data_IF_148996104103
#
_entry.id   IF_148996104103
#
_cell.length_a   1.000
_cell.length_b   1.000
_cell.length_c   1.000
_cell.angle_alpha   90.00
_cell.angle_beta   90.00
_cell.angle_gamma   90.00
#
_symmetry.space_group_name_H-M   'P 1'
#
loop_
_entity.id
_entity.type
_entity.pdbx_description
1 polymer ?
#
# COMPACT_ATOMS: atom_id res chain seq x y z
N UNK A 1 45.65 9.31 11.00
CA UNK A 1 45.49 10.44 11.48
C UNK A 1 46.28 12.02 11.15
N UNK A 2 46.01 13.20 10.51
CA UNK A 2 46.47 14.02 9.59
C UNK A 2 47.91 14.15 10.60
N UNK A 3 47.91 14.67 11.81
CA UNK A 3 48.79 14.20 12.72
C UNK A 3 50.16 13.66 12.77
N UNK A 4 49.74 11.76 12.23
CA UNK A 4 50.33 11.16 11.86
C UNK A 4 51.34 11.53 10.34
N UNK A 5 50.51 11.72 9.51
CA UNK A 5 50.94 12.46 7.95
C UNK A 5 51.73 12.80 8.03
N UNK A 6 51.13 14.64 8.96
CA UNK A 6 52.12 15.18 8.97
C UNK A 6 53.41 15.73 9.48
N UNK A 7 53.38 14.76 10.74
CA UNK A 7 55.07 14.43 11.45
C UNK A 7 55.52 13.99 10.71
N UNK A 8 55.08 12.02 10.34
CA UNK A 8 55.65 11.53 9.11
C UNK A 8 56.28 12.71 7.73
N UNK A 9 55.93 13.41 7.17
CA UNK A 9 56.48 14.50 6.33
C UNK A 9 57.26 15.23 6.51
N UNK A 10 57.10 16.08 7.54
CA UNK A 10 58.03 17.64 7.86
C UNK A 10 58.79 17.36 9.02
N UNK A 11 59.49 15.77 9.84
CA UNK A 11 59.59 15.17 11.07
C UNK A 11 58.64 15.98 11.96
N UNK A 12 58.63 16.75 12.44
CA UNK A 12 57.29 17.56 13.68
C UNK A 12 56.77 18.27 13.10
N UNK A 13 55.29 18.77 13.82
CA UNK A 13 54.30 19.59 13.83
C UNK A 13 54.87 21.19 14.13
N UNK A 14 55.50 21.51 14.21
CA UNK A 14 56.48 22.80 14.13
C UNK A 14 56.77 23.02 12.94
N UNK A 15 57.50 22.03 11.87
CA UNK A 15 58.39 22.05 10.77
C UNK A 15 56.84 21.85 9.72
N UNK A 16 55.66 22.13 9.98
CA UNK A 16 54.78 22.38 9.19
C UNK A 16 54.55 23.70 8.98
N UNK A 17 54.69 23.98 7.12
CA UNK A 17 54.51 25.48 6.72
C UNK A 17 53.47 26.04 6.78
N UNK A 18 53.53 27.01 7.77
CA UNK A 18 52.68 28.34 7.57
C UNK A 18 52.04 28.47 6.47
N UNK A 19 50.27 28.90 6.55
CA UNK A 19 49.84 29.68 5.62
C UNK A 19 49.99 31.20 5.97
N UNK A 20 51.67 31.77 5.67
CA UNK A 20 52.25 32.94 5.81
C UNK A 20 50.85 33.92 4.83
N UNK A 21 50.98 35.07 4.77
CA UNK A 21 50.80 36.30 3.79
C UNK A 21 51.19 36.24 2.15
N UNK A 22 50.66 35.28 1.64
CA UNK A 22 51.05 34.16 0.58
C UNK A 22 50.06 33.81 -0.60
N UNK A 23 50.11 33.97 -1.82
CA UNK A 23 49.14 33.36 -2.58
C UNK A 23 49.46 31.65 -2.69
N UNK A 24 48.22 31.35 -3.00
CA UNK A 24 48.37 29.89 -3.53
C UNK A 24 48.45 29.59 -4.78
N UNK A 25 49.16 28.55 -4.95
CA UNK A 25 48.53 28.06 -6.85
C UNK A 25 49.10 26.40 -6.61
N UNK A 26 48.45 26.08 -7.76
CA UNK A 26 48.35 24.62 -7.58
C UNK A 26 50.11 24.11 -7.79
N UNK A 27 50.73 22.73 -6.87
CA UNK A 27 51.90 22.45 -7.79
C UNK A 27 52.01 21.98 -9.30
N UNK A 28 53.23 22.57 -9.89
CA UNK A 28 53.32 22.11 -11.58
C UNK A 28 54.87 22.98 -11.70
N UNK A 29 55.08 22.57 -12.88
CA UNK A 29 56.24 22.97 -13.73
C UNK A 29 57.70 23.00 -12.71
N UNK A 30 57.38 21.48 -12.11
CA UNK A 30 58.99 20.99 -11.15
C UNK A 30 58.77 21.88 -9.38
N UNK A 31 57.33 22.60 -9.52
CA UNK A 31 57.78 22.85 -7.50
C UNK A 31 57.01 22.20 -7.37
N UNK A 32 57.80 21.83 -5.95
CA UNK A 32 57.47 20.76 -5.02
C UNK A 32 56.34 21.46 -3.94
N UNK A 33 55.80 19.92 -3.64
CA UNK A 33 54.53 20.94 -2.42
C UNK A 33 54.86 21.31 -0.91
N UNK A 34 54.18 22.69 -1.37
CA UNK A 34 55.21 23.69 0.36
C UNK A 34 56.26 24.38 -0.01
N UNK A 35 56.59 24.19 -1.21
CA UNK A 35 57.78 25.40 -1.77
C UNK A 35 57.00 26.96 -1.87
N UNK A 36 58.07 27.49 -1.16
CA UNK A 36 57.47 28.96 -1.58
C UNK A 36 57.89 29.62 -2.35
N UNK A 37 57.80 31.21 -3.10
CA UNK A 37 58.43 31.63 -4.08
C UNK A 37 58.29 32.99 -3.91
N UNK A 38 59.42 34.09 -3.88
CA UNK A 38 59.30 35.45 -4.11
C UNK A 38 57.92 35.96 -5.23
N UNK A 39 57.78 37.33 -4.87
CA UNK A 39 56.86 38.01 -5.58
C UNK A 39 57.85 38.08 -6.97
N UNK A 40 57.43 37.99 -8.12
CA UNK A 40 58.15 38.15 -9.44
C UNK A 40 57.23 38.47 -10.49
N UNK A 41 58.15 39.88 -11.41
CA UNK A 41 57.46 40.07 -12.83
C UNK A 41 58.31 39.47 -13.48
N UNK A 42 57.48 38.80 -14.93
CA UNK A 42 58.24 38.57 -16.11
C UNK A 42 58.93 39.08 -16.40
N UNK A 43 59.99 38.99 -16.86
CA UNK A 43 60.87 39.57 -18.10
C UNK A 43 60.75 40.52 -18.82
N UNK A 44 60.47 41.43 -19.10
CA UNK A 44 59.64 42.33 -20.06
C UNK A 44 60.45 43.14 -20.49
N UNK A 45 60.30 44.30 -22.01
CA UNK A 45 60.71 45.33 -22.44
C UNK A 45 60.03 46.02 -22.99
N UNK A 46 60.43 47.70 -22.21
CA UNK A 46 59.57 48.94 -22.74
C UNK A 46 60.25 49.37 -24.13
N UNK A 47 59.39 49.72 -24.78
CA UNK A 47 59.74 50.47 -25.84
C UNK A 47 59.68 52.26 -25.14
N UNK A 48 61.05 52.44 -24.77
CA UNK A 48 61.05 53.97 -24.47
C UNK A 48 61.60 54.94 -25.56
N UNK A 49 60.72 55.48 -26.31
CA UNK A 49 60.61 56.74 -27.22
C UNK A 49 61.46 58.01 -26.54
N UNK A 50 62.76 58.16 -27.24
CA UNK A 50 63.14 59.45 -27.09
C UNK A 50 63.18 59.98 -28.51
N UNK A 51 62.58 61.21 -28.99
CA UNK A 51 63.83 62.21 -29.79
C UNK A 51 64.22 63.26 -28.62
N UNK A 52 65.16 63.77 -29.39
CA UNK A 52 65.63 64.68 -28.83
C UNK A 52 65.18 65.44 -27.40
N UNK A 53 66.02 65.86 -26.62
CA UNK A 53 65.74 66.84 -25.39
C UNK A 53 64.31 67.49 -25.88
N UNK A 54 65.01 68.60 -26.50
CA UNK A 54 64.46 69.35 -27.35
C UNK A 54 62.95 69.36 -28.16
N UNK A 55 62.99 67.78 -28.32
CA UNK A 55 61.93 67.50 -29.16
C UNK A 55 60.12 68.04 -28.69
N UNK A 56 59.24 68.35 -29.02
CA UNK A 56 57.73 68.80 -28.95
C UNK A 56 57.33 67.29 -28.18
N UNK A 57 57.84 66.39 -28.64
CA UNK A 57 57.66 64.93 -27.96
C UNK A 57 57.63 64.50 -26.68
N UNK A 58 58.75 64.67 -25.96
CA UNK A 58 59.43 65.10 -24.80
C UNK A 58 58.62 65.72 -23.56
N UNK A 59 57.91 67.00 -23.76
CA UNK A 59 57.25 67.55 -23.18
C UNK A 59 56.30 66.67 -22.34
N UNK A 60 55.49 65.74 -22.61
CA UNK A 60 55.33 64.78 -21.85
C UNK A 60 55.51 64.00 -20.88
N UNK A 61 57.18 64.42 -20.62
CA UNK A 61 57.52 63.17 -19.57
C UNK A 61 58.36 64.63 -18.88
N UNK A 62 58.46 66.22 -19.23
CA UNK A 62 59.24 67.12 -18.99
C UNK A 62 58.74 68.13 -18.53
N UNK A 63 58.58 69.06 -17.34
CA UNK A 63 58.30 70.44 -17.27
C UNK A 63 59.16 71.39 -18.00
N UNK A 64 59.13 71.73 -18.87
CA UNK A 64 59.91 72.45 -19.81
C UNK A 64 60.32 74.12 -19.24
N UNK A 65 59.54 74.25 -18.12
CA UNK A 65 59.92 75.49 -17.19
C UNK A 65 60.62 75.47 -16.50
N UNK A 66 61.82 74.23 -15.95
CA UNK A 66 62.34 73.84 -15.01
C UNK A 66 63.95 73.71 -15.64
N UNK A 67 64.38 74.62 -15.82
CA UNK A 67 65.63 74.04 -16.57
C UNK A 67 66.72 72.97 -15.87
N UNK A 68 66.46 72.34 -15.05
CA UNK A 68 66.89 71.13 -14.45
C UNK A 68 66.64 69.74 -14.37
N UNK A 69 67.03 69.51 -15.56
CA UNK A 69 67.25 67.76 -15.26
C UNK A 69 67.04 67.35 -14.02
N UNK A 70 66.45 66.52 -13.43
CA UNK A 70 66.10 66.30 -12.46
C UNK A 70 67.33 65.31 -11.71
N UNK A 71 68.44 65.62 -10.92
CA UNK A 71 69.74 65.39 -10.22
C UNK A 71 69.37 64.01 -9.75
N UNK A 72 67.94 63.02 -9.79
CA UNK A 72 67.71 62.17 -9.79
C UNK A 72 67.41 60.83 -10.91
N UNK A 73 68.07 62.00 -11.87
CA UNK A 73 68.07 61.00 -13.19
C UNK A 73 69.23 60.40 -13.46
N UNK A 74 69.58 59.37 -13.38
CA UNK A 74 71.11 58.50 -13.60
C UNK A 74 71.14 58.08 -15.50
N UNK A 75 71.99 58.77 -16.17
CA UNK A 75 72.14 58.58 -18.32
C UNK A 75 73.25 57.42 -18.03
N UNK A 76 72.82 56.81 -18.69
CA UNK A 76 74.20 55.64 -19.25
C UNK A 76 74.59 55.90 -20.01
N UNK A 77 75.85 56.57 -19.67
CA UNK A 77 76.82 57.26 -20.51
C UNK A 77 77.55 56.26 -21.28
N UNK A 78 77.95 56.05 -22.67
CA UNK A 78 78.61 54.95 -23.67
C UNK A 78 79.51 56.26 -24.32
N UNK A 79 79.38 57.20 -24.54
CA UNK A 79 80.21 58.11 -25.16
C UNK A 79 80.90 59.54 -25.38
N UNK A 80 79.78 60.06 -24.65
CA UNK A 80 80.00 61.55 -24.28
C UNK A 80 79.43 62.14 -22.97
N UNK A 81 80.06 63.69 -22.78
CA UNK A 81 79.36 64.26 -21.36
C UNK A 81 78.40 65.26 -21.58
N UNK A 82 77.87 64.91 -22.96
CA UNK A 82 76.83 65.97 -23.22
C UNK A 82 75.37 65.17 -23.14
N UNK A 83 74.82 66.03 -22.02
CA UNK A 83 73.46 65.62 -21.01
C UNK A 83 72.67 66.14 -22.08
N UNK A 84 73.03 66.32 -23.42
CA UNK A 84 71.74 67.21 -24.42
C UNK A 84 71.26 65.97 -25.46
N UNK A 85 72.32 65.44 -25.68
CA UNK A 85 72.53 64.25 -26.70
C UNK A 85 71.77 62.67 -26.20
N UNK A 86 72.18 62.90 -24.95
CA UNK A 86 72.14 60.96 -24.53
C UNK A 86 70.77 60.47 -23.96
N UNK A 87 70.55 59.96 -25.08
CA UNK A 87 68.96 59.20 -25.51
C UNK A 87 68.39 58.09 -24.07
N UNK A 88 69.28 57.68 -22.90
CA UNK A 88 68.88 56.81 -21.82
C UNK A 88 68.57 57.50 -20.51
N UNK A 89 67.75 57.54 -20.23
CA UNK A 89 67.95 57.61 -18.66
C UNK A 89 66.78 56.90 -17.64
N UNK A 90 67.58 56.29 -16.94
CA UNK A 90 66.82 55.59 -15.71
C UNK A 90 66.41 56.12 -14.23
N UNK A 91 65.08 56.34 -14.25
CA UNK A 91 65.13 56.99 -13.06
C UNK A 91 65.18 56.10 -11.85
N UNK A 92 65.94 56.96 -11.03
CA UNK A 92 65.78 56.18 -9.27
C UNK A 92 64.38 55.61 -8.93
N UNK A 93 64.48 54.93 -7.71
CA UNK A 93 63.37 54.55 -7.15
C UNK A 93 62.85 55.92 -6.59
N UNK A 94 63.02 56.65 -6.42
CA UNK A 94 62.38 57.73 -5.34
C UNK A 94 61.76 58.80 -6.34
N UNK A 95 62.47 58.68 -7.87
CA UNK A 95 61.57 59.49 -9.14
C UNK A 95 59.99 58.77 -8.76
N UNK A 96 59.01 60.74 -9.44
CA UNK A 96 58.06 61.03 -9.59
C UNK A 96 57.78 59.87 -10.94
N UNK A 97 58.71 59.01 -11.92
CA UNK A 97 58.58 58.35 -12.48
C UNK A 97 58.11 56.51 -12.44
N UNK A 98 58.79 56.39 -11.27
CA UNK A 98 58.75 55.21 -10.31
C UNK A 98 57.57 54.78 -9.80
N UNK A 99 56.98 54.11 -10.64
CA UNK A 99 55.67 53.52 -10.26
C UNK A 99 55.46 52.10 -9.63
N UNK A 100 55.06 52.09 -8.18
CA UNK A 100 54.64 50.86 -7.16
C UNK A 100 54.56 51.00 -6.11
N UNK A 101 54.67 50.01 -5.19
CA UNK A 101 54.72 49.56 -3.86
C UNK A 101 55.93 48.65 -4.15
N UNK A 102 55.70 48.16 -2.43
CA UNK A 102 56.89 47.36 -2.16
C UNK A 102 56.85 45.67 -2.33
N UNK A 103 55.79 45.27 -2.84
CA UNK A 103 55.28 44.08 -3.35
C UNK A 103 54.43 43.91 -5.01
N UNK A 104 54.81 43.24 -5.81
CA UNK A 104 54.17 42.80 -6.76
C UNK A 104 53.08 41.60 -6.57
N UNK A 105 51.77 42.34 -6.27
CA UNK A 105 50.76 41.60 -6.74
C UNK A 105 49.48 42.14 -7.27
N UNK A 106 48.76 41.35 -7.84
CA UNK A 106 46.95 41.30 -8.12
C UNK A 106 46.36 41.59 -6.94
N UNK A 107 45.24 42.91 -7.50
CA UNK A 107 44.36 42.73 -6.13
C UNK A 107 43.94 41.62 -5.61
N UNK A 108 43.83 41.21 -4.04
CA UNK A 108 43.53 40.23 -3.46
C UNK A 108 41.99 40.06 -2.13
N UNK A 109 41.76 39.24 -1.86
CA UNK A 109 41.24 39.03 -0.54
C UNK A 109 42.26 38.65 0.55
N UNK A 110 42.49 39.15 1.81
CA UNK A 110 42.74 38.33 2.45
C UNK A 110 42.05 37.41 3.68
N UNK A 111 42.47 35.91 3.61
CA UNK A 111 41.78 35.10 4.69
C UNK A 111 42.70 33.95 4.98
N UNK A 112 42.06 33.30 6.31
CA UNK A 112 42.42 32.84 6.96
C UNK A 112 42.42 31.54 6.45
N UNK A 113 43.82 30.39 6.53
CA UNK A 113 43.37 29.38 5.66
C UNK A 113 43.84 28.13 6.88
N UNK A 114 42.78 27.18 6.90
CA UNK A 114 42.35 26.21 8.16
C UNK A 114 42.65 24.76 7.28
N UNK A 115 43.80 23.88 7.71
CA UNK A 115 43.68 21.96 6.93
C UNK A 115 43.26 21.45 7.86
N UNK A 116 42.34 20.66 7.43
CA UNK A 116 41.21 20.18 8.25
C UNK A 116 41.97 18.78 8.57
N UNK A 117 41.89 18.24 10.30
CA UNK A 117 42.35 17.03 10.93
C UNK A 117 41.51 15.92 10.85
N UNK A 118 40.94 14.80 10.76
CA UNK A 118 39.66 14.39 10.53
C UNK A 118 39.19 13.59 10.84
N UNK A 119 38.24 13.36 11.79
CA UNK A 119 36.71 12.20 11.65
C UNK A 119 35.13 12.29 11.69
N UNK A 120 35.23 13.30 11.17
CA UNK A 120 33.19 13.13 10.71
C UNK A 120 32.84 14.03 9.29
N UNK A 121 32.21 13.95 8.02
CA UNK A 121 32.09 14.37 6.93
C UNK A 121 30.78 15.71 6.80
N UNK A 122 30.17 15.56 8.28
CA UNK A 122 28.60 15.89 8.28
C UNK A 122 28.77 17.52 7.92
N UNK A 123 29.73 18.13 8.34
CA UNK A 123 29.13 19.91 8.47
C UNK A 123 30.29 21.05 7.28
N UNK A 124 31.01 19.87 5.87
CA UNK A 124 31.48 20.89 4.99
C UNK A 124 30.27 21.55 4.19
N UNK A 125 29.93 22.98 5.01
CA UNK A 125 29.16 23.92 3.71
C UNK A 125 29.96 25.12 3.29
N UNK A 126 30.62 24.87 1.67
CA UNK A 126 30.79 25.92 1.34
C UNK A 126 30.21 27.42 1.06
N UNK A 127 30.83 28.17 2.05
CA UNK A 127 30.26 29.87 2.09
C UNK A 127 30.77 30.38 1.37
N UNK A 128 30.47 30.97 0.15
CA UNK A 128 31.27 32.46 -0.19
C UNK A 128 29.86 33.18 -0.32
N UNK A 129 29.94 33.54 1.03
CA UNK A 129 28.69 34.39 1.18
C UNK A 129 29.32 35.98 0.86
N UNK A 130 28.49 36.50 -0.31
CA UNK A 130 28.36 37.46 -0.43
C UNK A 130 26.94 38.00 0.39
N UNK A 131 27.05 38.80 1.05
CA UNK A 131 25.76 39.56 2.12
C UNK A 131 24.47 39.15 1.41
N UNK A 132 23.52 38.20 1.82
CA UNK A 132 22.25 38.06 1.77
C UNK A 132 21.88 36.76 1.89
N UNK A 133 20.97 36.94 2.49
CA UNK A 133 20.63 34.87 3.89
C UNK A 133 20.16 34.27 2.33
N UNK A 134 20.83 32.91 2.66
CA UNK A 134 20.65 31.81 1.64
C UNK A 134 19.63 31.18 2.76
N UNK A 135 18.37 31.40 2.69
CA UNK A 135 17.52 30.37 3.00
C UNK A 135 17.62 29.17 2.22
N UNK A 136 17.96 27.98 2.56
CA UNK A 136 17.42 26.91 1.89
C UNK A 136 15.86 26.58 1.56
N UNK A 137 15.19 26.77 1.10
CA UNK A 137 14.06 26.20 1.13
C UNK A 137 13.45 24.94 0.66
N UNK A 138 14.63 24.30 0.75
CA UNK A 138 14.49 22.94 0.30
C UNK A 138 15.62 22.09 1.00
N UNK A 139 16.33 22.19 2.10
CA UNK A 139 16.97 21.64 2.88
C UNK A 139 15.56 20.13 3.88
N UNK A 140 15.83 19.36 3.12
CA UNK A 140 15.06 17.98 4.07
C UNK A 140 15.69 18.17 5.64
N UNK A 141 14.60 18.54 6.51
CA UNK A 141 14.83 18.19 7.79
C UNK A 141 15.04 16.64 8.34
N UNK A 142 16.67 15.96 8.01
CA UNK A 142 16.29 15.13 8.87
C UNK A 142 15.79 14.40 10.04
N UNK A 143 15.80 15.42 11.32
CA UNK A 143 15.33 14.92 12.19
C UNK A 143 13.55 14.99 12.18
N UNK A 144 13.15 16.04 11.02
CA UNK A 144 11.38 15.69 11.49
C UNK A 144 11.40 14.43 10.11
N UNK A 145 11.94 14.11 9.11
CA UNK A 145 11.61 13.20 8.57
C UNK A 145 11.98 11.91 9.47
N UNK A 146 12.40 11.65 10.34
CA UNK A 146 12.47 10.55 11.21
C UNK A 146 11.80 10.23 12.35
N UNK A 147 11.16 11.16 12.64
CA UNK A 147 10.10 11.76 13.46
C UNK A 147 9.22 11.01 12.87
N UNK A 148 8.73 11.73 11.57
CA UNK A 148 7.62 11.15 10.74
C UNK A 148 7.26 9.92 10.27
N UNK A 149 8.76 9.27 10.00
CA UNK A 149 8.80 7.91 9.82
C UNK A 149 7.98 6.90 10.79
N UNK A 150 8.82 7.54 11.94
CA UNK A 150 8.47 6.72 13.41
C UNK A 150 6.98 6.53 13.93
N UNK A 151 6.54 7.63 13.22
CA UNK A 151 5.00 8.12 13.66
C UNK A 151 4.03 7.61 12.56
N UNK A 152 4.82 7.22 11.32
CA UNK A 152 4.02 6.50 9.86
C UNK A 152 4.01 4.81 10.68
N UNK A 153 5.06 4.68 11.31
CA UNK A 153 5.43 2.88 11.74
C UNK A 153 4.60 2.23 12.36
N UNK A 154 4.39 3.79 13.83
CA UNK A 154 3.50 3.35 14.80
C UNK A 154 2.00 2.95 14.28
N UNK A 155 1.25 4.19 13.15
CA UNK A 155 -0.24 4.22 12.83
C UNK A 155 -0.18 2.99 12.00
N UNK A 156 0.89 2.46 11.27
CA UNK A 156 0.41 1.26 10.37
C UNK A 156 0.32 0.20 11.22
N UNK A 157 1.37 0.09 12.01
CA UNK A 157 1.09 -1.01 13.39
C UNK A 157 -0.16 -1.22 13.78
N UNK A 158 -0.48 -0.12 14.37
CA UNK A 158 -1.83 0.02 15.23
C UNK A 158 -3.10 -0.02 13.81
N UNK A 159 -3.23 0.08 12.88
CA UNK A 159 -4.10 0.01 11.85
C UNK A 159 -4.04 -1.39 11.44
N UNK A 160 -2.86 -2.12 11.64
CA UNK A 160 -3.09 -3.23 10.89
C UNK A 160 -3.70 -4.55 12.52
N UNK A 161 -2.97 -3.66 13.33
CA UNK A 161 -3.70 -4.64 14.45
C UNK A 161 -5.63 -4.40 15.01
N UNK A 162 -5.59 -3.24 15.08
CA UNK A 162 -7.09 -3.09 14.46
C UNK A 162 -7.87 -3.99 13.65
N UNK A 163 -7.22 -3.83 12.71
CA UNK A 163 -8.21 -4.72 11.18
C UNK A 163 -7.85 -6.02 11.52
N UNK A 164 -6.92 -6.35 11.96
CA UNK A 164 -6.29 -8.12 12.43
C UNK A 164 -8.14 -8.40 13.26
N UNK A 165 -7.74 -7.56 14.75
CA UNK A 165 -9.44 -7.81 15.89
C UNK A 165 -10.45 -7.42 15.26
N UNK A 166 -11.04 -6.35 13.99
CA UNK A 166 -12.01 -6.21 13.25
C UNK A 166 -12.36 -7.75 12.76
N UNK A 167 -11.65 -8.48 11.87
CA UNK A 167 -11.81 -9.72 11.41
C UNK A 167 -11.76 -10.59 12.04
N UNK A 168 -11.20 -10.27 13.28
CA UNK A 168 -11.31 -12.21 14.40
C UNK A 168 -12.75 -12.21 14.64
N UNK A 169 -13.00 -10.85 14.78
CA UNK A 169 -14.60 -10.46 15.56
C UNK A 169 -15.37 -10.94 14.61
N UNK A 170 -15.34 -11.13 12.94
CA UNK A 170 -16.39 -11.04 12.14
C UNK A 170 -16.22 -12.64 12.07
N UNK A 171 -15.42 -12.87 11.92
CA UNK A 171 -15.13 -14.64 11.71
C UNK A 171 -15.87 -14.93 12.73
N UNK A 172 -15.50 -14.72 14.32
CA UNK A 172 -16.24 -15.57 15.08
C UNK A 172 -17.81 -14.96 15.25
N UNK A 173 -18.02 -14.00 14.76
CA UNK A 173 -20.07 -13.64 14.44
C UNK A 173 -20.46 -14.25 13.75
N UNK A 174 -19.88 -14.81 12.53
CA UNK A 174 -20.31 -15.51 11.67
C UNK A 174 -20.16 -17.21 11.91
N UNK A 175 -18.98 -17.59 12.84
CA UNK A 175 -18.99 -18.87 12.65
C UNK A 175 -20.54 -19.35 13.88
N UNK A 176 -20.66 -18.30 14.94
CA UNK A 176 -21.51 -17.94 15.98
C UNK A 176 -22.87 -18.35 14.95
N UNK A 177 -23.22 -17.83 13.83
CA UNK A 177 -24.52 -17.99 12.98
C UNK A 177 -24.44 -19.17 12.33
N UNK A 178 -23.49 -19.77 11.88
CA UNK A 178 -23.68 -20.73 11.06
C UNK A 178 -23.82 -21.65 11.94
N UNK A 179 -23.04 -21.79 13.36
CA UNK A 179 -23.68 -23.25 14.07
C UNK A 179 -25.07 -22.67 14.58
N UNK A 180 -25.93 -21.83 14.49
CA UNK A 180 -27.20 -21.27 15.42
C UNK A 180 -28.01 -22.36 13.80
N UNK A 181 -27.77 -21.94 12.94
CA UNK A 181 -28.37 -21.87 11.24
C UNK A 181 -28.41 -23.72 11.25
N UNK A 182 -27.00 -24.36 11.19
CA UNK A 182 -26.90 -25.87 11.51
C UNK A 182 -27.66 -26.27 12.69
N UNK A 183 -27.70 -26.07 13.76
CA UNK A 183 -28.47 -26.62 15.05
C UNK A 183 -29.91 -26.56 14.69
N UNK A 184 -30.39 -25.36 13.80
CA UNK A 184 -31.91 -25.30 13.54
C UNK A 184 -31.95 -26.15 12.60
N UNK A 185 -31.13 -26.81 11.41
CA UNK A 185 -31.23 -27.29 10.24
C UNK A 185 -31.50 -29.14 10.82
N UNK A 186 -30.23 -29.23 11.61
CA UNK A 186 -30.66 -30.32 12.23
C UNK A 186 -32.24 -30.73 12.94
N UNK A 187 -32.71 -29.47 13.55
CA UNK A 187 -33.71 -29.67 14.35
C UNK A 187 -34.70 -30.20 13.39
N UNK A 188 -35.13 -29.34 12.30
CA UNK A 188 -35.75 -29.59 11.05
C UNK A 188 -36.12 -30.75 10.34
N UNK A 189 -34.85 -30.94 10.22
CA UNK A 189 -34.24 -32.82 9.51
C UNK A 189 -34.70 -33.91 10.44
N UNK A 190 -34.81 -33.52 11.61
CA UNK A 190 -35.18 -34.84 12.82
C UNK A 190 -37.00 -34.90 12.61
N UNK A 191 -37.57 -33.57 12.28
CA UNK A 191 -38.73 -34.12 12.44
C UNK A 191 -39.53 -34.46 11.08
N UNK A 192 -38.56 -34.12 10.13
CA UNK A 192 -38.82 -34.31 8.26
C UNK A 192 -39.53 -36.24 8.51
N UNK A 193 -39.15 -37.05 9.60
CA UNK A 193 -39.18 -38.36 9.24
C UNK A 193 -39.82 -38.90 10.37
N UNK A 194 -40.75 -37.74 11.50
CA UNK A 194 -41.50 -38.26 12.49
C UNK A 194 -42.91 -38.75 12.13
N UNK A 195 -43.76 -39.59 12.11
CA UNK A 195 -44.66 -40.02 11.65
C UNK A 195 -45.61 -39.54 13.20
N UNK A 196 -46.75 -38.25 12.80
CA UNK A 196 -47.74 -37.89 13.79
C UNK A 196 -48.79 -38.62 13.45
N UNK A 197 -49.55 -39.05 14.43
CA UNK A 197 -50.75 -40.11 14.38
C UNK A 197 -51.67 -38.29 14.66
N UNK A 198 -52.51 -38.50 13.67
CA UNK A 198 -53.72 -37.04 13.53
C UNK A 198 -55.03 -37.71 13.82
N UNK A 199 -55.35 -39.28 14.15
CA UNK A 199 -56.13 -39.95 14.47
C UNK A 199 -56.12 -41.57 14.91
N UNK A 200 -57.14 -41.83 15.93
CA UNK A 200 -57.06 -43.55 15.94
C UNK A 200 -58.18 -43.48 16.46
N UNK A 201 -58.84 -45.00 16.03
CA UNK A 201 -60.26 -45.34 16.19
C UNK A 201 -60.43 -46.55 15.57
N UNK A 202 -61.91 -46.88 14.87
CA UNK A 202 -62.26 -47.84 14.38
C UNK A 202 -63.39 -47.47 13.62
N UNK A 203 -63.82 -47.78 11.83
CA UNK A 203 -64.50 -46.89 11.50
C UNK A 203 -64.02 -46.97 10.25
N UNK A 204 -65.37 -48.04 9.43
CA UNK A 204 -65.58 -48.59 8.02
C UNK A 204 -66.40 -47.60 6.88
N UNK A 205 -67.24 -46.47 7.52
CA UNK A 205 -68.24 -45.52 6.71
C UNK A 205 -68.32 -44.15 7.34
N UNK A 206 -68.88 -43.17 6.58
CA UNK A 206 -68.81 -42.32 7.26
C UNK A 206 -67.57 -41.07 7.30
N UNK A 207 -67.32 -40.41 8.40
CA UNK A 207 -65.84 -39.13 7.98
C UNK A 207 -65.21 -39.49 9.09
N UNK A 208 -63.97 -39.31 9.28
CA UNK A 208 -62.81 -39.19 10.01
C UNK A 208 -62.26 -37.49 10.30
N UNK A 209 -62.27 -37.11 11.11
CA UNK A 209 -62.00 -35.40 11.32
C UNK A 209 -60.63 -36.16 12.02
N UNK A 210 -59.36 -34.81 11.38
CA UNK A 210 -58.30 -35.24 11.89
C UNK A 210 -57.63 -34.41 12.90
N UNK A 211 -56.88 -34.60 13.67
CA UNK A 211 -56.61 -33.29 14.41
C UNK A 211 -55.50 -32.36 14.01
N UNK A 212 -55.19 -32.86 12.55
CA UNK A 212 -54.05 -31.46 12.29
C UNK A 212 -54.73 -31.28 10.41
N UNK A 213 -54.51 -30.49 10.03
CA UNK A 213 -55.03 -29.96 8.49
C UNK A 213 -54.11 -30.94 7.37
N UNK A 214 -54.17 -31.77 6.11
CA UNK A 214 -53.31 -33.10 5.68
C UNK A 214 -52.91 -32.01 4.26
N UNK A 215 -53.27 -31.37 3.85
CA UNK A 215 -52.80 -30.71 3.13
C UNK A 215 -51.00 -30.63 2.45
N UNK A 216 -50.06 -31.08 1.61
CA UNK A 216 -49.13 -30.98 1.34
C UNK A 216 -48.50 -31.75 2.51
N UNK A 217 -48.93 -32.70 2.74
CA UNK A 217 -48.51 -34.28 3.84
C UNK A 217 -49.15 -35.47 3.02
N UNK A 218 -48.21 -36.04 3.51
CA UNK A 218 -48.40 -38.27 3.26
C UNK A 218 -49.30 -38.90 3.87
N UNK A 219 -50.78 -39.20 3.87
CA UNK A 219 -51.54 -39.72 4.88
C UNK A 219 -51.30 -40.98 4.69
N UNK A 220 -51.04 -41.34 5.74
CA UNK A 220 -50.31 -43.12 5.88
C UNK A 220 -51.92 -43.89 6.79
N UNK A 221 -52.90 -44.40 5.95
CA UNK A 221 -53.87 -45.31 6.64
C UNK A 221 -53.75 -46.79 6.91
N UNK A 222 -53.74 -46.99 8.48
CA UNK A 222 -53.83 -48.43 8.73
C UNK A 222 -54.69 -48.99 8.99
N UNK A 223 -55.27 -50.33 8.13
CA UNK A 223 -56.57 -50.66 7.52
C UNK A 223 -56.60 -51.64 8.23
N UNK A 224 -57.74 -52.23 8.80
CA UNK A 224 -57.66 -53.90 9.13
C UNK A 224 -58.71 -54.35 8.25
N UNK A 225 -58.88 -55.40 7.91
CA UNK A 225 -59.58 -56.72 6.77
C UNK A 225 -60.83 -56.79 7.61
N UNK A 226 -62.42 -56.73 7.51
CA UNK A 226 -63.27 -56.94 8.06
C UNK A 226 -63.81 -58.37 8.03
N UNK A 227 -62.66 -59.09 7.18
CA UNK A 227 -63.46 -60.75 6.86
C UNK A 227 -62.23 -61.17 8.24
N UNK A 228 -63.30 -62.35 8.81
CA UNK A 228 -63.08 -62.99 9.58
C UNK A 228 -62.21 -62.46 11.20
N UNK A 229 -62.33 -60.59 11.23
CA UNK A 229 -61.76 -60.32 12.46
C UNK A 229 -63.16 -59.02 12.90
N UNK A 230 -62.71 -58.72 13.88
CA UNK A 230 -64.34 -57.91 14.75
C UNK A 230 -63.43 -56.62 15.04
N UNK A 231 -64.66 -55.60 15.21
CA UNK A 231 -63.79 -53.93 15.20
C UNK A 231 -63.13 -54.12 15.88
N UNK A 232 -62.63 -54.68 17.41
CA UNK A 232 -61.81 -54.50 18.32
C UNK A 232 -60.54 -54.94 18.09
N UNK A 233 -60.26 -55.75 17.23
CA UNK A 233 -58.99 -56.44 16.81
C UNK A 233 -58.24 -55.62 15.99
N UNK A 234 -56.69 -55.84 16.39
CA UNK A 234 -55.78 -55.36 15.51
C UNK A 234 -54.97 -56.05 14.84
N UNK A 235 -55.06 -57.40 14.99
CA UNK A 235 -54.53 -58.39 13.57
C UNK A 235 -54.83 -58.10 12.48
N UNK A 236 -53.56 -58.36 11.73
CA UNK A 236 -53.40 -57.96 10.08
C UNK A 236 -53.78 -56.54 9.60
N UNK A 237 -52.57 -56.16 10.04
CA UNK A 237 -53.38 -54.40 9.50
C UNK A 237 -52.50 -54.22 7.72
N UNK A 238 -52.82 -53.72 6.97
CA UNK A 238 -52.85 -53.24 5.53
C UNK A 238 -52.40 -51.93 5.74
N UNK A 239 -51.50 -51.34 5.20
CA UNK A 239 -51.10 -49.67 5.27
C UNK A 239 -50.95 -49.28 3.81
N UNK A 240 -52.00 -48.33 4.03
CA UNK A 240 -52.22 -47.75 2.69
C UNK A 240 -51.62 -46.07 2.73
N UNK A 241 -51.24 -45.26 1.61
CA UNK A 241 -50.46 -43.97 1.91
C UNK A 241 -50.57 -43.40 0.78
N UNK A 242 -51.27 -41.78 0.67
CA UNK A 242 -51.74 -41.11 -0.28
C UNK A 242 -50.64 -39.28 -0.11
N UNK A 243 -50.34 -39.30 -1.41
CA UNK A 243 -50.15 -37.36 -1.24
C UNK A 243 -51.25 -36.70 -1.43
N UNK A 244 -51.78 -35.71 -0.32
CA UNK A 244 -53.00 -35.30 -0.54
C UNK A 244 -52.78 -34.06 -1.47
N UNK A 245 -51.44 -33.65 -1.89
CA UNK A 245 -51.27 -32.24 -2.74
C UNK A 245 -51.31 -31.35 -1.74
N UNK A 246 -50.73 -30.11 -2.11
CA UNK A 246 -51.13 -29.28 -1.82
C UNK A 246 -52.29 -28.11 -1.57
N UNK A 247 -52.44 -27.52 -1.00
CA UNK A 247 -53.84 -26.75 -0.98
C UNK A 247 -54.75 -25.51 -1.94
N UNK A 248 -55.48 -26.03 -2.69
CA UNK A 248 -55.66 -25.66 -4.12
C UNK A 248 -56.90 -24.57 -3.76
N UNK A 249 -55.81 -23.56 -3.96
CA UNK A 249 -56.49 -21.74 -3.67
C UNK A 249 -57.81 -21.48 -4.16
N UNK A 250 -58.62 -20.45 -3.64
CA UNK A 250 -59.79 -20.19 -4.39
C UNK A 250 -60.87 -21.24 -4.35
N UNK A 251 -60.43 -22.44 -4.52
CA UNK A 251 -61.58 -23.65 -4.24
C UNK A 251 -63.08 -23.16 -3.39
N UNK A 252 -64.18 -23.22 -4.85
CA UNK A 252 -65.38 -22.70 -3.69
C UNK A 252 -66.39 -23.90 -3.37
N UNK A 253 -66.23 -25.45 -3.67
CA UNK A 253 -66.40 -26.26 -3.44
C UNK A 253 -65.62 -27.84 -3.89
N UNK A 254 -66.37 -28.80 -3.04
CA UNK A 254 -65.73 -30.06 -3.63
C UNK A 254 -64.85 -30.62 -2.59
N UNK A 255 -63.83 -31.81 -2.90
CA UNK A 255 -62.99 -32.77 -2.06
C UNK A 255 -61.72 -33.12 -2.76
N UNK A 256 -60.56 -33.21 -2.24
CA UNK A 256 -59.64 -33.80 -2.73
C UNK A 256 -59.85 -35.58 -3.03
N UNK A 257 -60.25 -36.22 -4.19
CA UNK A 257 -60.36 -37.40 -4.61
C UNK A 257 -59.16 -37.99 -4.23
N UNK A 258 -59.25 -39.35 -3.24
CA UNK A 258 -57.80 -40.22 -3.04
C UNK A 258 -58.45 -42.01 -3.46
N UNK A 259 -58.19 -41.98 -4.46
CA UNK A 259 -58.37 -43.73 -5.24
C UNK A 259 -57.50 -44.62 -5.01
N UNK A 260 -58.09 -45.52 -4.81
CA UNK A 260 -56.69 -46.70 -5.41
C UNK A 260 -57.30 -47.86 -6.09
N UNK A 261 -56.71 -48.59 -6.80
CA UNK A 261 -57.46 -50.26 -6.78
C UNK A 261 -56.76 -51.23 -5.81
N UNK A 262 -57.51 -51.84 -5.09
CA UNK A 262 -56.72 -52.93 -4.05
C UNK A 262 -56.43 -54.40 -5.31
N UNK A 263 -57.73 -54.79 -5.19
CA UNK A 263 -57.55 -56.22 -5.94
C UNK A 263 -59.04 -55.47 -7.26
N UNK A 264 -58.37 -57.08 -8.23
CA UNK A 264 -59.39 -57.26 -9.53
C UNK A 264 -59.60 -58.53 -9.29
N UNK A 265 -60.76 -58.97 -9.25
CA UNK A 265 -61.07 -60.69 -9.31
C UNK A 265 -61.65 -60.86 -10.74
N UNK A 266 -61.43 -61.34 -11.36
CA UNK A 266 -62.39 -61.96 -12.65
C UNK A 266 -62.36 -63.34 -12.63
N UNK A 267 -64.09 -63.63 -12.51
CA UNK A 267 -64.69 -64.43 -12.18
C UNK A 267 -65.17 -65.18 -13.43
N UNK A 268 -64.37 -66.51 -13.60
CA UNK A 268 -64.82 -67.80 -14.93
C UNK A 268 -65.01 -69.05 -14.47
N UNK A 269 -66.07 -69.76 -15.20
CA UNK A 269 -66.44 -71.25 -14.85
C UNK A 269 -65.70 -72.15 -15.27
N UNK A 270 -64.67 -72.40 -14.48
CA UNK A 270 -63.96 -73.79 -14.97
C UNK A 270 -63.65 -73.71 -16.78
N UNK A 271 -62.40 -72.73 -17.33
CA UNK A 271 -62.42 -72.58 -18.93
C UNK A 271 -63.03 -72.21 -19.54
N UNK A 272 -64.36 -71.49 -18.99
CA UNK A 272 -64.82 -70.44 -20.13
C UNK A 272 -64.56 -69.11 -19.51
N UNK A 273 -64.64 -68.04 -21.11
CA UNK A 273 -64.74 -66.92 -21.08
C UNK A 273 -65.04 -65.79 -19.60
N UNK A 274 -64.14 -64.66 -19.05
CA UNK A 274 -64.52 -64.22 -18.01
C UNK A 274 -65.77 -63.48 -18.11
N UNK A 275 -66.81 -63.50 -17.14
CA UNK A 275 -68.28 -63.03 -17.02
C UNK A 275 -68.78 -62.18 -16.60
N UNK A 276 -68.02 -61.70 -15.48
CA UNK A 276 -67.74 -60.82 -14.35
C UNK A 276 -66.37 -60.43 -14.07
N UNK A 277 -65.79 -59.39 -13.45
CA UNK A 277 -64.99 -58.86 -12.76
C UNK A 277 -65.28 -57.76 -11.76
N UNK A 278 -64.66 -58.08 -10.24
CA UNK A 278 -65.42 -57.11 -9.20
C UNK A 278 -63.03 -56.52 -9.03
N UNK A 279 -64.00 -55.02 -8.42
CA UNK A 279 -62.51 -54.16 -8.45
C UNK A 279 -63.25 -53.91 -7.05
N UNK A 280 -61.98 -54.52 -6.16
CA UNK A 280 -62.28 -53.73 -4.92
C UNK A 280 -61.17 -52.34 -4.45
N UNK A 281 -62.15 -51.51 -4.65
CA UNK A 281 -61.05 -49.89 -4.42
C UNK A 281 -61.11 -49.68 -2.77
N UNK A 282 -60.17 -48.51 -2.87
CA UNK A 282 -60.41 -47.55 -1.59
C UNK A 282 -60.57 -46.48 -2.67
N UNK A 283 -61.54 -45.43 -1.50
CA UNK A 283 -61.57 -44.54 -2.10
C UNK A 283 -62.11 -43.75 -0.79
N UNK A 284 -61.59 -42.57 -0.66
CA UNK A 284 -62.11 -41.45 0.29
C UNK A 284 -61.82 -40.13 -0.35
N UNK A 285 -62.48 -39.06 0.28
CA UNK A 285 -62.54 -37.63 0.01
C UNK A 285 -62.14 -36.65 0.94
N UNK A 286 -60.68 -36.26 0.69
CA UNK A 286 -60.01 -35.03 2.13
C UNK A 286 -61.19 -33.35 1.67
N UNK A 287 -62.05 -32.87 2.56
CA UNK A 287 -62.76 -32.09 2.62
C UNK A 287 -61.70 -30.73 2.14
N UNK A 288 -62.66 -29.08 2.15
CA UNK A 288 -62.19 -28.18 1.85
C UNK A 288 -61.40 -27.78 2.98
N UNK A 289 -61.27 -28.38 3.80
CA UNK A 289 -60.35 -27.10 4.83
C UNK A 289 -59.15 -28.64 5.63
N UNK A 290 -58.72 -30.01 4.32
CA UNK A 290 -58.25 -30.46 4.77
C UNK A 290 -58.05 -31.38 6.14
N UNK A 291 -59.26 -31.12 7.07
CA UNK A 291 -59.30 -32.13 8.36
C UNK A 291 -60.36 -32.99 8.21
N UNK A 292 -61.03 -33.50 7.25
CA UNK A 292 -62.25 -34.44 7.40
C UNK A 292 -61.76 -34.94 5.91
N UNK A 293 -61.89 -36.27 6.34
CA UNK A 293 -61.99 -37.45 5.50
C UNK A 293 -63.13 -38.03 5.48
N UNK A 294 -63.88 -37.98 4.44
CA UNK A 294 -64.77 -38.91 3.81
C UNK A 294 -64.50 -40.04 3.15
N UNK A 295 -65.37 -41.05 3.85
CA UNK A 295 -65.03 -42.64 3.61
C UNK A 295 -65.47 -43.09 2.51
N UNK A 296 -66.16 -42.76 1.23
CA UNK A 296 -66.78 -43.26 0.12
C UNK A 296 -66.57 -45.31 -0.01
N UNK A 297 -65.42 -45.66 0.26
CA UNK A 297 -65.05 -47.39 -0.12
C UNK A 297 -64.23 -47.49 0.08
N UNK A 298 -64.05 -49.02 1.25
CA UNK A 298 -62.59 -49.27 1.93
C UNK A 298 -62.13 -50.81 1.74
N UNK A 299 -63.11 -51.11 0.43
CA UNK A 299 -62.62 -52.76 0.33
C UNK A 299 -63.32 -53.77 1.51
N UNK A 300 -64.29 -53.63 2.27
CA UNK A 300 -64.78 -54.20 3.59
C UNK A 300 -63.66 -54.45 4.68
N UNK A 301 -62.78 -53.09 4.92
CA UNK A 301 -61.94 -52.55 6.17
C UNK A 301 -62.30 -51.65 7.04
N UNK A 302 -61.95 -51.54 7.92
CA UNK A 302 -62.01 -50.75 8.63
C UNK A 302 -60.54 -49.60 8.95
N UNK A 303 -60.60 -48.71 8.71
CA UNK A 303 -59.66 -47.39 9.46
C UNK A 303 -59.48 -47.60 10.94
N UNK A 304 -58.25 -48.04 11.12
CA UNK A 304 -57.53 -48.12 12.79
C UNK A 304 -56.68 -46.49 13.25
N UNK A 305 -56.23 -46.35 12.41
CA UNK A 305 -55.27 -45.20 12.84
C UNK A 305 -54.93 -44.30 11.25
N UNK A 306 -54.82 -43.42 11.52
CA UNK A 306 -54.10 -42.40 10.29
C UNK A 306 -53.28 -41.24 10.96
N UNK A 307 -51.97 -41.51 10.49
CA UNK A 307 -50.52 -40.79 10.17
C UNK A 307 -50.33 -39.81 9.20
N UNK A 308 -49.61 -38.74 9.54
CA UNK A 308 -49.13 -37.99 8.77
C UNK A 308 -48.27 -38.03 8.96
N UNK A 309 -46.89 -37.66 7.67
CA UNK A 309 -45.22 -37.16 7.26
C UNK A 309 -45.64 -35.98 6.75
#
# INVERSE_FOLDING_TARGET
SLYRHLVGKYGSLSNVPLAEDRFIRNTGNGLNIGQTQSDEIKKHVHRVRTHWADSSDSSIFYDKTKTVIDSRLRTATTTDDNLSDNGFMHPLLDSPMATGGAETRPRAIALKLCIKAKNTFDDVQFWVKAFGVVENVGALDAGTLAQNMQALSARVDQEIEENKQYTLREINNAKSDINQQFLQAQKNLSQIGTLKKVWEGSVSTGSITLSEKCFGKTLILYLQSSESHRLDDNNNIELISFEVGAEIEGKRGGGVHLHAVREVNAHSNGGRPIYYVEVKTFAVTVDRNGTTIHIEELAGRFVKRIDIR
#
